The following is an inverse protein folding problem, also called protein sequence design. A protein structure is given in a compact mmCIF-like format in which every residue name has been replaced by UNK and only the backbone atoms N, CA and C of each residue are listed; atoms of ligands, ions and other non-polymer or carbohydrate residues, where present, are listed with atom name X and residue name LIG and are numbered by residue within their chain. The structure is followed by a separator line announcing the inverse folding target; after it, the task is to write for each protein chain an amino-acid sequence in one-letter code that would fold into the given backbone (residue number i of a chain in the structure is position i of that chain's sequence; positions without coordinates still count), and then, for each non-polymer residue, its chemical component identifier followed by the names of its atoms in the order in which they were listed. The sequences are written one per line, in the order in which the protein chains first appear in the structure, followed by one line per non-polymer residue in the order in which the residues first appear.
data_IF_107828121888
#
_entry.id   IF_107828121888
#
_cell.length_a   1.000
_cell.length_b   1.000
_cell.length_c   1.000
_cell.angle_alpha   90.00
_cell.angle_beta   90.00
_cell.angle_gamma   90.00
#
_symmetry.space_group_name_H-M   'P 1'
#
loop_
_entity.id
_entity.type
_entity.pdbx_description
1 polymer ?
#
# COMPACT_ATOMS: atom_id res chain seq x y z
N UNK A 1 26.85 -9.42 10.17
CA UNK A 1 27.09 -9.98 8.63
C UNK A 1 27.07 -8.45 8.05
N UNK A 2 28.20 -8.70 7.25
CA UNK A 2 28.33 -7.59 6.36
C UNK A 2 27.79 -7.42 4.77
N UNK A 3 27.14 -6.60 4.65
CA UNK A 3 26.01 -6.39 4.06
C UNK A 3 27.18 -5.97 2.28
N UNK A 4 28.27 -6.72 1.84
CA UNK A 4 28.55 -6.52 0.95
C UNK A 4 27.86 -5.92 -0.31
N UNK A 5 28.06 -4.96 -1.64
CA UNK A 5 27.25 -5.08 -2.95
C UNK A 5 27.41 -5.82 -3.71
N UNK A 6 28.06 -6.30 -3.48
CA UNK A 6 28.51 -7.59 -4.56
C UNK A 6 27.20 -8.78 -4.33
N UNK A 7 27.38 -8.93 -3.33
CA UNK A 7 26.21 -9.94 -2.23
C UNK A 7 24.69 -9.53 -2.76
N UNK A 8 24.61 -7.71 -2.44
CA UNK A 8 22.81 -7.98 -2.97
C UNK A 8 23.50 -8.14 -4.25
N UNK A 9 24.24 -7.78 -5.25
CA UNK A 9 23.60 -7.65 -6.64
C UNK A 9 23.89 -9.60 -7.20
N UNK A 10 24.34 -10.14 -5.87
CA UNK A 10 24.11 -11.46 -6.69
C UNK A 10 22.62 -12.21 -6.15
N UNK A 11 22.04 -11.77 -4.92
CA UNK A 11 20.41 -11.98 -4.70
C UNK A 11 19.69 -11.14 -5.46
N UNK A 12 20.22 -10.27 -6.38
CA UNK A 12 19.18 -9.57 -7.12
C UNK A 12 18.74 -10.53 -8.24
N UNK A 13 17.30 -10.40 -8.60
CA UNK A 13 17.24 -11.31 -10.03
C UNK A 13 17.64 -10.29 -11.39
N UNK A 14 19.17 -10.59 -11.91
CA UNK A 14 19.71 -9.00 -12.96
C UNK A 14 18.77 -9.73 -14.46
N UNK A 15 17.89 -10.53 -14.33
CA UNK A 15 17.11 -10.90 -15.68
C UNK A 15 15.88 -9.58 -14.90
N UNK A 16 14.91 -10.27 -14.18
CA UNK A 16 14.04 -8.95 -13.37
C UNK A 16 14.70 -7.59 -13.53
N UNK A 17 15.70 -7.47 -13.02
CA UNK A 17 16.20 -6.06 -13.19
C UNK A 17 16.67 -5.69 -14.30
N UNK A 18 17.34 -6.40 -15.22
CA UNK A 18 17.13 -5.57 -16.59
C UNK A 18 15.82 -5.28 -17.26
N UNK A 19 14.49 -5.96 -17.29
CA UNK A 19 12.99 -5.98 -17.34
C UNK A 19 12.86 -4.61 -17.18
N UNK A 20 12.91 -4.72 -16.06
CA UNK A 20 12.40 -3.13 -14.75
C UNK A 20 13.27 -2.01 -15.59
N UNK A 21 14.67 -2.31 -15.49
CA UNK A 21 15.41 -0.96 -16.08
C UNK A 21 15.32 -0.39 -17.79
N UNK A 22 14.89 -1.52 -18.63
CA UNK A 22 14.81 -1.08 -19.73
C UNK A 22 13.19 -0.57 -20.38
N UNK A 23 12.19 -0.61 -18.97
CA UNK A 23 11.17 -0.10 -19.26
C UNK A 23 11.72 1.89 -18.71
N UNK A 24 12.11 1.89 -17.86
CA UNK A 24 12.23 3.24 -17.24
C UNK A 24 13.28 4.06 -18.38
N UNK A 25 14.55 3.40 -19.11
CA UNK A 25 14.84 4.04 -20.42
C UNK A 25 14.44 5.04 -20.97
N UNK A 26 12.95 4.66 -21.36
CA UNK A 26 11.63 5.14 -22.41
C UNK A 26 11.28 6.39 -22.03
N UNK A 27 11.08 7.08 -21.24
CA UNK A 27 10.64 8.05 -20.40
C UNK A 27 12.11 9.16 -20.56
N UNK A 28 12.34 9.23 -21.77
CA UNK A 28 12.99 10.61 -21.73
C UNK A 28 12.62 12.09 -21.42
N UNK A 29 12.53 12.09 -20.43
CA UNK A 29 11.44 13.86 -20.52
C UNK A 29 11.84 15.00 -21.05
N UNK A 30 10.93 14.76 -22.31
CA UNK A 30 11.28 16.03 -22.98
C UNK A 30 11.05 17.58 -22.45
N UNK A 31 12.08 17.57 -21.82
CA UNK A 31 12.34 18.97 -21.39
C UNK A 31 11.41 20.20 -21.90
N UNK A 32 10.65 20.87 -21.49
CA UNK A 32 9.44 21.79 -22.02
C UNK A 32 10.28 23.03 -21.41
N UNK A 33 10.31 23.89 -22.28
CA UNK A 33 10.75 24.95 -22.06
C UNK A 33 10.05 26.24 -21.12
N UNK A 34 10.64 26.27 -20.11
CA UNK A 34 9.63 27.41 -18.72
C UNK A 34 8.90 28.44 -19.46
N UNK A 35 10.07 28.81 -20.11
CA UNK A 35 9.85 30.54 -20.85
C UNK A 35 8.51 30.13 -21.55
N UNK A 36 8.03 29.30 -22.63
CA UNK A 36 7.01 29.74 -23.25
C UNK A 36 6.13 28.93 -22.48
N UNK A 37 6.05 28.17 -21.64
CA UNK A 37 4.72 27.92 -19.99
C UNK A 37 4.06 29.21 -19.87
N UNK A 38 5.32 30.24 -19.42
CA UNK A 38 4.75 31.41 -18.42
C UNK A 38 4.05 32.43 -19.80
N UNK A 39 4.45 32.42 -20.95
CA UNK A 39 3.91 32.97 -21.87
C UNK A 39 2.84 32.77 -22.41
N UNK A 40 2.28 31.39 -22.78
CA UNK A 40 1.18 30.94 -22.79
C UNK A 40 0.48 30.31 -21.86
N UNK A 41 0.82 30.87 -20.80
CA UNK A 41 0.13 29.59 -19.57
C UNK A 41 -1.28 30.56 -19.89
N UNK A 42 -1.87 31.70 -19.73
CA UNK A 42 -3.29 32.14 -20.32
C UNK A 42 -4.34 31.29 -21.46
N UNK A 43 -3.80 30.83 -22.54
CA UNK A 43 -4.01 30.11 -23.06
C UNK A 43 -4.38 28.77 -23.04
N UNK A 44 -3.31 28.22 -22.50
CA UNK A 44 -3.40 26.63 -21.81
C UNK A 44 -4.37 26.98 -20.78
N UNK A 45 -4.46 27.55 -19.66
CA UNK A 45 -5.87 27.67 -18.74
C UNK A 45 -7.30 27.64 -19.37
N UNK A 46 -6.86 28.77 -20.59
CA UNK A 46 -8.26 28.68 -21.44
C UNK A 46 -8.76 27.28 -22.06
N UNK A 47 -7.45 26.86 -22.92
CA UNK A 47 -7.87 26.01 -23.67
C UNK A 47 -8.51 24.64 -23.13
N UNK A 48 -7.66 24.35 -21.63
CA UNK A 48 -8.48 22.87 -20.45
C UNK A 48 -9.12 23.32 -19.58
N UNK A 49 -10.15 24.93 -19.64
CA UNK A 49 -11.11 25.20 -19.21
C UNK A 49 -12.50 25.03 -20.64
N UNK A 50 -12.05 24.90 -21.78
CA UNK A 50 -12.70 24.57 -22.71
C UNK A 50 -12.65 23.44 -23.44
N UNK A 51 -11.85 22.88 -22.91
CA UNK A 51 -12.41 21.01 -23.21
C UNK A 51 -12.82 20.68 -21.97
N UNK A 52 -12.93 21.00 -20.49
CA UNK A 52 -13.56 20.18 -19.33
C UNK A 52 -15.11 20.95 -19.73
N UNK A 53 -15.43 22.04 -20.49
CA UNK A 53 -16.65 22.36 -20.73
C UNK A 53 -17.33 21.28 -21.87
N UNK A 54 -16.47 20.37 -22.49
CA UNK A 54 -16.78 19.30 -23.95
C UNK A 54 -16.32 19.65 -25.10
N UNK A 55 -15.51 21.19 -25.38
CA UNK A 55 -15.93 21.69 -26.77
C UNK A 55 -14.61 20.73 -27.25
N UNK A 56 -14.24 20.06 -28.52
CA UNK A 56 -13.20 19.21 -29.19
C UNK A 56 -12.38 20.26 -30.13
N UNK A 57 -11.13 20.13 -29.84
CA UNK A 57 -9.85 20.78 -30.63
C UNK A 57 -9.49 19.51 -31.40
N UNK A 58 -8.16 19.27 -31.60
CA UNK A 58 -7.55 18.57 -32.73
C UNK A 58 -7.88 17.04 -31.54
N UNK A 59 -7.88 15.68 -32.69
CA UNK A 59 -8.04 14.67 -31.68
C UNK A 59 -7.11 14.25 -30.91
N UNK A 60 -5.61 14.96 -31.43
CA UNK A 60 -4.29 14.41 -30.55
C UNK A 60 -4.64 15.36 -29.45
N UNK A 61 -5.10 16.35 -29.58
CA UNK A 61 -5.28 17.43 -28.08
C UNK A 61 -6.40 16.88 -27.33
N UNK A 62 -7.44 16.22 -27.56
CA UNK A 62 -8.24 15.66 -26.76
C UNK A 62 -7.60 14.15 -26.66
N UNK A 63 -7.40 13.29 -27.39
CA UNK A 63 -6.91 12.26 -26.50
C UNK A 63 -5.77 12.49 -25.65
N UNK A 64 -4.81 13.28 -25.75
CA UNK A 64 -3.73 13.87 -24.73
C UNK A 64 -4.15 14.04 -23.67
N UNK A 65 -5.67 15.27 -23.46
CA UNK A 65 -6.14 15.56 -22.15
C UNK A 65 -7.05 14.41 -21.96
N UNK A 66 -7.36 13.47 -22.40
CA UNK A 66 -8.12 12.80 -22.12
C UNK A 66 -7.55 11.16 -21.25
N UNK A 67 -6.35 10.87 -21.35
CA UNK A 67 -4.98 10.39 -20.90
C UNK A 67 -4.26 11.43 -19.21
N UNK A 68 -4.35 12.44 -19.56
CA UNK A 68 -4.12 13.56 -18.78
C UNK A 68 -5.20 13.28 -17.29
N UNK A 69 -6.90 13.09 -18.11
CA UNK A 69 -7.60 13.34 -16.60
C UNK A 69 -7.75 11.98 -16.13
N UNK A 70 -7.71 10.91 -17.15
CA UNK A 70 -7.78 9.51 -16.17
C UNK A 70 -6.48 9.05 -15.33
N UNK A 71 -5.40 9.85 -15.53
CA UNK A 71 -4.56 9.74 -14.63
C UNK A 71 -4.18 10.78 -13.86
N UNK A 72 -5.08 11.78 -13.74
CA UNK A 72 -5.57 12.38 -12.57
C UNK A 72 -6.05 12.30 -11.82
N UNK A 73 -7.85 11.15 -12.47
CA UNK A 73 -9.11 11.31 -11.66
C UNK A 73 -8.36 9.76 -10.71
N UNK A 74 -7.32 8.68 -11.22
CA UNK A 74 -6.55 7.83 -10.47
C UNK A 74 -5.91 8.49 -9.47
N UNK A 75 -4.88 9.19 -9.14
CA UNK A 75 -4.12 9.92 -8.27
C UNK A 75 -5.12 10.53 -7.57
N UNK A 76 -6.51 11.03 -7.54
CA UNK A 76 -7.48 11.69 -6.61
C UNK A 76 -7.87 10.66 -6.09
N UNK A 77 -8.19 9.26 -6.75
CA UNK A 77 -9.52 8.12 -6.26
C UNK A 77 -7.99 7.61 -5.02
N UNK A 78 -6.68 7.64 -5.13
CA UNK A 78 -5.77 6.72 -4.34
C UNK A 78 -5.60 7.58 -3.10
N UNK A 79 -5.41 9.10 -3.33
CA UNK A 79 -5.00 9.79 -2.38
C UNK A 79 -6.44 9.92 -1.21
N UNK A 80 -7.76 9.71 -1.87
CA UNK A 80 -9.03 9.83 -0.93
C UNK A 80 -9.26 8.26 -0.52
N UNK A 81 -8.75 7.20 -0.96
CA UNK A 81 -8.86 5.97 -0.29
C UNK A 81 -7.96 5.54 0.62
N UNK A 82 -6.95 6.55 0.67
CA UNK A 82 -5.35 6.28 1.66
C UNK A 82 -5.73 7.48 2.77
N UNK A 83 -6.62 8.60 2.35
CA UNK A 83 -6.79 9.10 3.85
C UNK A 83 -8.44 8.48 4.20
N UNK A 84 -9.20 8.21 3.70
CA UNK A 84 -10.50 7.10 4.66
C UNK A 84 -9.90 5.74 5.49
N UNK A 85 -8.83 5.28 4.27
CA UNK A 85 -8.31 3.97 5.18
C UNK A 85 -7.76 4.71 6.37
N UNK A 86 -6.90 5.61 6.38
CA UNK A 86 -5.80 6.09 7.79
C UNK A 86 -6.68 6.77 8.50
N UNK A 87 -7.88 7.10 8.19
CA UNK A 87 -9.08 7.93 9.24
C UNK A 87 -9.48 6.83 10.15
N UNK A 88 -9.80 5.28 9.64
CA UNK A 88 -10.28 4.73 10.51
C UNK A 88 -9.21 4.07 12.03
N UNK A 89 -8.04 4.57 11.45
CA UNK A 89 -7.18 4.09 12.75
C UNK A 89 -6.79 5.07 13.47
N UNK A 90 -7.34 6.56 13.14
CA UNK A 90 -7.16 7.50 14.46
C UNK A 90 -7.80 7.25 15.62
N UNK A 91 -8.63 6.49 15.80
CA UNK A 91 -9.61 6.33 17.21
C UNK A 91 -8.26 4.95 17.71
N UNK A 92 -7.45 4.32 17.05
CA UNK A 92 -6.32 3.41 17.70
C UNK A 92 -5.59 4.18 18.49
N UNK A 93 -6.24 3.97 19.80
CA UNK A 93 -4.97 4.70 20.64
C UNK A 93 -3.81 3.24 20.47
N UNK A 94 -2.76 4.15 20.19
CA UNK A 94 -1.36 3.69 20.42
C UNK A 94 -0.94 2.78 21.71
N UNK A 95 -1.61 1.71 22.18
CA UNK A 95 -1.23 0.86 23.10
C UNK A 95 0.21 1.12 23.54
N UNK A 96 0.68 2.09 24.36
CA UNK A 96 2.07 2.59 24.66
C UNK A 96 2.47 0.85 24.73
N UNK A 97 3.32 0.59 23.53
CA UNK A 97 4.24 -0.54 23.84
C UNK A 97 4.64 -0.89 25.76
N UNK A 98 4.04 -1.63 25.95
CA UNK A 98 4.52 -1.81 27.27
C UNK A 98 5.82 -2.62 27.10
N UNK A 99 7.11 -1.74 26.86
CA UNK A 99 8.58 -2.38 26.89
C UNK A 99 8.10 -3.35 27.24
N UNK A 100 8.20 -4.29 26.67
CA UNK A 100 8.65 -5.64 26.59
C UNK A 100 10.27 -5.70 26.98
N UNK A 101 10.61 -5.06 28.43
CA UNK A 101 11.80 -5.58 28.87
C UNK A 101 11.94 -7.65 28.04
N UNK A 102 12.93 -7.02 27.22
CA UNK A 102 13.32 -8.32 26.84
C UNK A 102 13.44 -9.26 27.84
N UNK A 103 12.53 -10.56 27.70
CA UNK A 103 12.64 -11.67 27.74
C UNK A 103 13.06 -12.17 26.82
N UNK A 104 14.41 -12.11 27.35
CA UNK A 104 15.90 -12.49 26.99
C UNK A 104 15.88 -13.95 26.56
N UNK A 105 15.68 -14.03 25.20
CA UNK A 105 15.22 -15.58 24.65
C UNK A 105 15.84 -16.46 25.39
N UNK A 106 15.76 -17.09 26.67
CA UNK A 106 16.47 -18.16 27.39
C UNK A 106 16.78 -19.48 26.43
N UNK A 107 17.39 -19.42 25.80
CA UNK A 107 18.00 -20.68 24.74
C UNK A 107 18.08 -21.89 25.64
N UNK A 108 18.65 -22.56 26.65
CA UNK A 108 18.18 -23.29 27.81
C UNK A 108 17.23 -23.68 28.19
N UNK A 109 16.54 -23.09 28.28
CA UNK A 109 14.75 -23.30 28.50
C UNK A 109 14.06 -24.03 27.27
N UNK A 110 14.17 -23.45 26.08
CA UNK A 110 14.19 -24.26 24.96
C UNK A 110 14.30 -25.25 25.00
N UNK A 111 15.84 -25.59 24.60
CA UNK A 111 16.37 -26.82 24.16
C UNK A 111 16.31 -28.04 24.86
N UNK A 112 15.68 -27.19 27.08
CA UNK A 112 15.22 -28.31 27.87
C UNK A 112 14.18 -28.86 27.36
N UNK A 113 13.27 -28.19 26.75
CA UNK A 113 11.75 -28.60 25.80
C UNK A 113 12.42 -29.89 24.92
N UNK A 114 13.38 -29.53 23.94
CA UNK A 114 13.83 -30.44 23.33
C UNK A 114 14.07 -31.74 23.70
N UNK A 115 14.76 -31.77 24.94
CA UNK A 115 14.95 -33.04 25.06
C UNK A 115 14.36 -33.62 25.65
N UNK A 116 14.40 -35.35 26.09
CA UNK A 116 13.44 -36.08 26.40
C UNK A 116 13.51 -36.15 27.94
N UNK A 117 12.85 -35.63 28.45
CA UNK A 117 12.89 -35.63 30.13
C UNK A 117 12.49 -37.31 30.95
N UNK A 118 13.78 -37.51 31.06
CA UNK A 118 13.47 -39.23 31.66
C UNK A 118 12.75 -38.80 32.97
N UNK A 119 12.72 -38.06 33.95
CA UNK A 119 12.43 -37.62 35.01
C UNK A 119 11.00 -37.39 35.13
N UNK A 120 9.95 -37.11 34.04
CA UNK A 120 8.44 -36.92 34.60
C UNK A 120 7.67 -38.08 33.76
N UNK A 121 8.27 -39.39 34.16
CA UNK A 121 7.14 -40.30 33.76
C UNK A 121 6.19 -40.42 34.42
N UNK A 122 4.99 -39.34 34.34
CA UNK A 122 3.63 -39.37 34.45
C UNK A 122 3.00 -40.75 34.65
N UNK A 123 2.63 -41.36 35.72
CA UNK A 123 1.80 -42.78 35.94
C UNK A 123 1.18 -42.95 33.69
N UNK A 124 1.46 -43.69 33.34
CA UNK A 124 1.39 -44.27 31.96
C UNK A 124 0.11 -45.26 32.53
N UNK A 125 -0.95 -44.72 32.27
CA UNK A 125 -2.25 -45.22 32.46
C UNK A 125 -2.89 -45.81 30.77
N UNK A 126 -3.49 -46.85 30.66
CA UNK A 126 -4.13 -47.44 29.48
C UNK A 126 -4.85 -46.19 28.72
N UNK A 127 -5.85 -45.72 29.50
CA UNK A 127 -6.63 -44.19 29.31
C UNK A 127 -6.18 -43.36 28.46
N UNK A 128 -4.46 -43.37 28.60
CA UNK A 128 -3.94 -42.26 28.28
C UNK A 128 -3.26 -42.37 26.50
N UNK A 129 -2.81 -43.80 26.30
CA UNK A 129 -3.11 -44.19 25.37
C UNK A 129 -4.21 -44.76 24.25
N UNK A 130 -5.28 -44.04 25.12
CA UNK A 130 -5.88 -44.42 24.26
C UNK A 130 -6.60 -43.13 23.36
N UNK A 131 -7.07 -42.97 22.16
CA UNK A 131 -7.30 -42.21 20.92
C UNK A 131 -8.58 -41.30 21.42
N UNK A 132 -8.68 -40.65 22.23
CA UNK A 132 -9.81 -39.58 22.56
C UNK A 132 -10.04 -38.83 21.13
N UNK A 133 -11.29 -39.63 20.37
CA UNK A 133 -11.52 -38.18 19.18
C UNK A 133 -12.32 -37.24 20.04
N UNK A 134 -11.41 -36.46 20.15
CA UNK A 134 -12.44 -35.17 20.38
C UNK A 134 -12.92 -34.30 19.38
N UNK A 135 -14.17 -34.09 19.14
CA UNK A 135 -14.51 -33.04 18.02
C UNK A 135 -14.50 -31.33 18.72
N UNK A 136 -13.00 -31.25 18.37
CA UNK A 136 -12.47 -29.58 18.44
C UNK A 136 -13.01 -29.06 17.77
N UNK A 137 -13.91 -27.91 18.26
CA UNK A 137 -14.75 -26.90 17.47
C UNK A 137 -13.92 -26.36 16.51
N UNK A 138 -14.30 -26.62 15.56
CA UNK A 138 -13.19 -25.53 14.45
C UNK A 138 -13.46 -23.94 14.53
N UNK A 139 -12.41 -23.79 15.24
CA UNK A 139 -12.06 -21.93 15.26
C UNK A 139 -12.42 -21.36 13.89
N UNK A 140 -13.60 -20.44 13.70
CA UNK A 140 -13.44 -19.71 12.46
C UNK A 140 -12.60 -18.85 12.12
N UNK A 141 -11.78 -19.13 10.95
CA UNK A 141 -10.37 -18.54 10.68
C UNK A 141 -10.96 -17.04 10.25
N UNK A 142 -10.43 -16.56 11.04
CA UNK A 142 -11.12 -14.68 10.35
C UNK A 142 -9.91 -14.69 9.22
N UNK A 143 -10.28 -14.55 8.23
CA UNK A 143 -9.77 -14.26 6.47
C UNK A 143 -9.74 -12.81 6.49
N UNK A 144 -8.55 -12.12 5.80
CA UNK A 144 -9.14 -10.70 5.49
C UNK A 144 -10.26 -10.60 4.13
N UNK A 145 -10.44 -9.59 4.41
CA UNK A 145 -11.59 -9.25 3.59
C UNK A 145 -11.40 -7.49 2.97
N UNK A 146 -11.81 -8.01 1.62
CA UNK A 146 -11.71 -6.65 0.52
C UNK A 146 -12.83 -5.66 1.21
N UNK A 147 -12.59 -4.64 1.33
CA UNK A 147 -13.48 -3.51 1.85
C UNK A 147 -13.89 -2.51 0.19
N UNK A 148 -15.27 -2.10 0.03
CA UNK A 148 -15.64 -1.44 -0.74
C UNK A 148 -16.10 -0.12 -0.08
N UNK A 149 -15.37 1.11 -0.62
CA UNK A 149 -15.40 2.55 -0.33
C UNK A 149 -15.98 3.16 -1.06
N UNK A 150 -16.76 4.32 -0.84
CA UNK A 150 -17.40 5.31 -1.83
C UNK A 150 -17.09 6.36 -1.63
N UNK A 151 -16.54 6.25 -3.17
CA UNK A 151 -15.70 7.85 -3.32
C UNK A 151 -16.06 8.68 -3.76
N UNK A 152 -18.11 8.62 -3.97
CA UNK A 152 -18.69 9.46 -4.99
C UNK A 152 -19.15 10.76 -3.85
N UNK A 153 -18.42 10.63 -2.79
CA UNK A 153 -19.52 11.87 -1.76
C UNK A 153 -18.41 13.27 -1.69
N UNK A 154 -20.02 14.42 -1.29
CA UNK A 154 -19.71 15.49 -2.26
C UNK A 154 -18.40 16.15 -1.36
N UNK A 155 -17.96 15.60 -0.31
CA UNK A 155 -17.33 15.75 0.59
C UNK A 155 -15.64 16.01 -0.06
N UNK A 156 -15.47 15.10 -0.44
CA UNK A 156 -14.45 14.71 -1.51
C UNK A 156 -14.29 14.90 -2.84
N UNK A 157 -15.18 15.85 -3.52
CA UNK A 157 -15.59 16.45 -4.47
C UNK A 157 -15.28 17.55 -4.68
N UNK A 158 -15.43 18.16 -3.14
CA UNK A 158 -15.07 20.18 -3.16
C UNK A 158 -13.54 19.93 -2.57
N UNK A 159 -12.81 19.13 -2.08
CA UNK A 159 -11.54 18.95 -1.75
C UNK A 159 -10.92 19.41 -2.11
N UNK A 160 -9.79 20.71 -1.75
CA UNK A 160 -8.92 21.46 -2.21
C UNK A 160 -9.52 22.88 -3.23
N UNK A 161 -10.79 22.44 -3.24
CA UNK A 161 -11.54 24.19 -3.93
C UNK A 161 -12.18 24.89 -2.99
N UNK A 162 -11.19 26.19 -3.16
CA UNK A 162 -11.09 27.46 -2.55
C UNK A 162 -12.87 27.76 -2.63
N UNK A 163 -13.95 27.93 -1.68
CA UNK A 163 -15.12 28.62 -1.84
C UNK A 163 -14.94 29.86 -2.06
N UNK A 164 -15.89 30.02 -3.43
CA UNK A 164 -16.30 31.57 -3.58
C UNK A 164 -16.45 32.18 -2.63
N UNK A 165 -16.15 33.45 -2.28
CA UNK A 165 -17.08 34.60 -1.49
C UNK A 165 -18.16 34.94 -1.83
N UNK A 166 -19.69 34.98 -1.82
CA UNK A 166 -20.57 35.72 -2.04
C UNK A 166 -19.96 37.04 -1.91
N UNK A 167 -20.01 38.11 -2.89
CA UNK A 167 -20.58 39.20 -2.80
C UNK A 167 -22.12 39.32 -2.80
#
# INVERSE_FOLDING_TARGET
MSTNKLDLLYFTNNQARKQIHSDEKQIEEKEINKSDIKFYRKRILQLTKDLLRGKKMSNIINGSFDAYIDTAIKSFKFEDEAELLQAEFKDLEEKKKKNKTSTEFKSSESDKFMMKDLKNKKNDNIKNFAIIKTKKKKEKLITPIQRKFDLKTDVLKNKGVKKKKSN
#
